data_IF_868264010892
#
_entry.id   IF_868264010892
#
_cell.length_a   1.000
_cell.length_b   1.000
_cell.length_c   1.000
_cell.angle_alpha   90.00
_cell.angle_beta   90.00
_cell.angle_gamma   90.00
#
_symmetry.space_group_name_H-M   'P 1'
#
loop_
_entity.id
_entity.type
_entity.pdbx_description
1 polymer ?
#
# COMPACT_ATOMS: atom_id res chain seq x y z
N UNK A 1 -9.88 0.86 0.97
CA UNK A 1 -9.16 1.11 0.47
C UNK A 1 -8.26 2.32 1.26
N UNK A 2 -7.44 2.70 0.73
CA UNK A 2 -6.16 3.71 1.22
C UNK A 2 -7.02 4.83 0.70
N UNK A 3 -6.49 5.96 0.71
CA UNK A 3 -6.09 7.27 -0.10
C UNK A 3 -4.66 8.38 0.50
N UNK A 4 -4.51 9.14 -0.56
CA UNK A 4 -3.36 9.88 -0.24
C UNK A 4 -3.16 10.37 0.82
N UNK A 5 -4.20 10.51 1.96
CA UNK A 5 -4.08 11.14 3.79
C UNK A 5 -3.32 10.27 4.66
N UNK A 6 -4.39 8.97 4.09
CA UNK A 6 -3.50 7.59 5.00
C UNK A 6 -2.19 7.70 4.77
N UNK A 7 -1.33 7.88 3.48
CA UNK A 7 0.23 7.54 3.46
C UNK A 7 0.56 9.07 4.35
N UNK A 8 0.28 9.83 4.66
CA UNK A 8 0.82 11.36 4.95
C UNK A 8 0.48 11.12 6.53
N UNK A 9 -0.49 10.69 6.62
CA UNK A 9 -0.87 10.38 8.10
C UNK A 9 0.41 9.47 8.90
N UNK A 10 1.13 8.79 8.25
CA UNK A 10 1.80 7.72 8.56
C UNK A 10 3.46 8.09 8.27
N UNK A 11 3.39 9.64 7.56
CA UNK A 11 4.62 9.68 6.95
C UNK A 11 5.65 9.28 5.78
N UNK A 12 4.75 8.61 4.91
CA UNK A 12 5.13 7.93 3.92
C UNK A 12 5.36 9.03 2.73
N UNK A 13 6.53 8.98 2.67
CA UNK A 13 6.63 9.46 1.29
C UNK A 13 6.15 8.62 -0.59
N UNK A 14 5.48 9.66 -1.18
CA UNK A 14 5.01 8.58 -2.33
C UNK A 14 5.32 9.10 -3.21
N UNK A 15 5.74 8.48 -4.52
CA UNK A 15 5.67 8.94 -6.01
C UNK A 15 4.85 8.47 -6.82
N UNK A 16 4.84 8.12 -8.40
CA UNK A 16 4.20 7.44 -9.25
C UNK A 16 4.19 6.22 -9.28
N UNK A 17 5.60 5.34 -8.98
CA UNK A 17 5.38 4.23 -8.68
C UNK A 17 4.69 3.78 -7.67
N UNK A 18 4.50 4.41 -6.42
CA UNK A 18 4.02 4.04 -5.31
C UNK A 18 2.35 3.97 -5.76
N UNK A 19 1.74 5.30 -6.19
CA UNK A 19 0.38 5.39 -6.69
C UNK A 19 0.16 4.07 -7.88
N UNK A 20 0.89 3.63 -8.67
CA UNK A 20 0.78 2.99 -9.98
C UNK A 20 0.53 1.39 -9.16
N UNK A 21 1.74 1.06 -8.10
CA UNK A 21 1.22 -0.33 -7.31
C UNK A 21 0.16 -0.31 -6.42
N UNK A 22 -0.37 1.24 -5.75
CA UNK A 22 -1.66 0.80 -5.02
C UNK A 22 -2.68 0.59 -5.67
N UNK A 23 -2.94 1.07 -7.10
CA UNK A 23 -3.97 0.80 -7.86
C UNK A 23 -4.12 -0.75 -8.36
N UNK A 24 -2.84 -1.29 -8.96
CA UNK A 24 -2.24 -2.60 -9.65
C UNK A 24 -3.03 -3.35 -8.59
N UNK A 25 -1.90 -3.84 -7.14
CA UNK A 25 -2.72 -4.20 -6.11
C UNK A 25 -3.59 -3.76 -4.83
N UNK A 26 -4.58 -3.09 -5.76
CA UNK A 26 -6.19 -2.95 -5.06
C UNK A 26 -6.04 -2.10 -3.82
N UNK A 27 -4.76 -1.25 -3.58
CA UNK A 27 -5.12 -0.41 -2.15
C UNK A 27 -5.33 0.73 -2.41
N UNK A 28 -5.64 1.18 -3.98
CA UNK A 28 -6.35 2.36 -4.39
C UNK A 28 -7.31 2.25 -5.18
N UNK A 29 -7.99 2.93 -5.41
CA UNK A 29 -9.37 3.23 -6.27
C UNK A 29 -8.66 3.80 -7.51
N UNK A 30 -9.16 3.61 -8.62
CA UNK A 30 -7.98 4.36 -9.84
C UNK A 30 -8.51 6.31 -9.40
N UNK A 31 -8.89 6.72 -8.91
CA UNK A 31 -9.65 8.24 -8.47
C UNK A 31 -8.63 8.61 -7.86
N UNK A 32 -7.76 7.67 -7.07
CA UNK A 32 -6.33 8.48 -6.84
C UNK A 32 -5.07 9.02 -7.39
N UNK A 33 -5.40 8.60 -8.76
CA UNK A 33 -4.85 9.30 -9.95
C UNK A 33 -4.99 10.97 -9.73
N UNK A 34 -6.45 11.41 -9.67
CA UNK A 34 -6.82 12.51 -9.98
C UNK A 34 -6.65 13.42 -8.56
N UNK A 35 -6.58 12.28 -7.41
CA UNK A 35 -5.94 13.36 -6.17
C UNK A 35 -4.16 13.99 -6.39
N UNK A 36 -3.32 12.60 -7.22
CA UNK A 36 -1.98 12.48 -6.95
C UNK A 36 -1.63 13.80 -7.95
N UNK A 37 -2.44 14.00 -9.10
CA UNK A 37 -2.29 14.80 -10.79
C UNK A 37 -2.16 15.85 -9.91
N UNK A 38 -4.04 16.66 -9.29
CA UNK A 38 -3.93 18.15 -8.40
C UNK A 38 -2.69 18.03 -7.37
N UNK A 39 -2.08 17.48 -6.72
CA UNK A 39 -0.85 17.34 -5.92
C UNK A 39 0.45 18.30 -6.61
N UNK A 40 0.49 17.24 -7.58
CA UNK A 40 1.79 17.56 -8.56
C UNK A 40 1.82 19.27 -9.19
N UNK A 41 0.14 19.37 -9.70
CA UNK A 41 0.08 20.72 -10.22
C UNK A 41 -0.08 21.83 -9.57
N UNK A 42 -0.09 21.60 -7.92
CA UNK A 42 -0.09 22.69 -6.81
C UNK A 42 1.27 22.87 -6.50
N UNK A 43 2.56 21.54 -6.73
CA UNK A 43 3.68 21.60 -6.11
C UNK A 43 4.30 22.08 -8.08
N UNK A 44 3.81 22.76 -8.89
CA UNK A 44 3.73 23.40 -10.25
C UNK A 44 4.56 21.91 -11.31
N UNK A 45 4.70 20.95 -10.74
CA UNK A 45 4.87 19.66 -12.08
C UNK A 45 3.62 19.93 -13.08
N UNK A 46 3.68 20.37 -14.30
CA UNK A 46 2.85 20.04 -15.14
C UNK A 46 3.37 18.80 -16.32
N UNK A 47 2.55 18.52 -16.94
CA UNK A 47 2.34 17.45 -17.75
C UNK A 47 1.21 17.43 -18.86
N UNK A 48 0.93 17.15 -20.18
CA UNK A 48 -0.27 16.89 -20.60
C UNK A 48 -0.90 15.70 -20.15
N UNK A 49 -0.17 14.83 -19.74
CA UNK A 49 -0.96 13.33 -18.53
C UNK A 49 -1.40 14.06 -17.12
N UNK A 50 -0.73 14.80 -16.46
CA UNK A 50 -0.78 15.48 -15.40
C UNK A 50 -2.25 16.82 -15.35
N UNK A 51 -2.10 17.10 -16.39
CA UNK A 51 -3.13 18.08 -16.39
C UNK A 51 -4.66 17.12 -16.90
N UNK A 52 -4.17 16.14 -17.80
CA UNK A 52 -5.76 15.13 -18.23
C UNK A 52 -6.43 14.35 -16.57
N UNK A 53 -5.03 13.69 -16.21
CA UNK A 53 -5.97 13.32 -14.69
C UNK A 53 -6.16 14.23 -14.20
N UNK A 54 -5.92 15.17 -14.16
CA UNK A 54 -5.98 16.39 -12.64
C UNK A 54 -8.03 16.88 -13.31
N UNK A 55 -8.35 16.41 -14.12
CA UNK A 55 -9.73 16.59 -14.84
C UNK A 55 -10.72 15.54 -14.38
N UNK A 56 -10.49 14.36 -14.74
CA UNK A 56 -11.47 13.22 -13.96
C UNK A 56 -11.04 12.69 -14.95
N UNK A 57 -10.67 10.82 -14.12
CA UNK A 57 -10.62 9.62 -14.36
C UNK A 57 -11.51 8.83 -14.34
N UNK A 58 -11.60 8.61 -15.66
CA UNK A 58 -12.71 7.16 -16.02
C UNK A 58 -12.24 5.60 -16.06
N UNK A 59 -12.57 4.89 -15.60
CA UNK A 59 -12.66 3.33 -15.46
C UNK A 59 -12.44 2.56 -16.69
N UNK A 60 -13.60 3.11 -17.58
CA UNK A 60 -13.39 2.54 -19.05
C UNK A 60 -12.36 2.39 -19.54
N UNK A 61 -10.99 2.87 -19.18
CA UNK A 61 -9.74 2.73 -19.53
C UNK A 61 -8.19 2.50 -18.88
N UNK A 62 -8.49 2.12 -17.66
CA UNK A 62 -7.83 1.71 -16.77
C UNK A 62 -6.17 1.14 -17.27
N UNK A 63 -6.63 0.28 -18.21
CA UNK A 63 -5.50 -0.87 -18.77
C UNK A 63 -4.12 0.90 -19.70
N UNK A 64 -4.99 1.25 -20.84
CA UNK A 64 -4.45 1.93 -21.00
C UNK A 64 -3.44 2.82 -20.57
N UNK A 65 -4.54 3.93 -19.62
CA UNK A 65 -3.82 4.89 -18.74
C UNK A 65 -3.30 4.08 -17.50
N UNK A 66 -3.42 3.32 -17.11
CA UNK A 66 -1.69 2.53 -16.51
C UNK A 66 -0.47 2.23 -16.98
N UNK A 67 -0.76 1.97 -18.04
CA UNK A 67 0.35 1.25 -19.03
C UNK A 67 0.95 3.37 -19.86
N UNK A 68 0.42 3.90 -19.88
CA UNK A 68 0.62 5.28 -20.21
C UNK A 68 1.48 5.94 -19.29
N UNK A 69 1.12 6.14 -17.82
CA UNK A 69 1.84 6.37 -16.87
C UNK A 69 3.18 5.54 -16.62
N UNK A 70 3.24 4.42 -16.72
CA UNK A 70 4.26 3.39 -16.71
C UNK A 70 5.37 4.08 -17.66
N UNK A 71 4.89 3.71 -18.89
CA UNK A 71 5.66 4.54 -19.93
C UNK A 71 6.94 5.81 -19.79
N UNK A 72 5.39 6.81 -19.13
CA UNK A 72 5.67 8.33 -19.19
C UNK A 72 7.10 8.58 -18.19
N UNK A 73 6.95 7.93 -16.76
CA UNK A 73 7.29 8.04 -15.82
C UNK A 73 8.50 7.22 -15.07
N UNK A 74 8.08 5.71 -15.41
CA UNK A 74 9.12 4.95 -15.11
C UNK A 74 8.95 3.72 -15.91
N UNK A 75 9.79 3.75 -17.12
CA UNK A 75 9.36 2.86 -18.12
C UNK A 75 10.34 1.54 -18.25
N UNK A 76 11.46 1.47 -17.33
CA UNK A 76 12.15 0.41 -16.89
C UNK A 76 11.89 -0.28 -15.37
N UNK A 77 10.57 -0.18 -14.69
CA UNK A 77 10.06 -0.25 -13.75
C UNK A 77 9.60 -1.59 -13.76
N UNK A 78 9.92 -2.70 -13.42
CA UNK A 78 9.35 -3.96 -13.58
C UNK A 78 8.48 -4.67 -12.02
N UNK A 79 7.94 -5.65 -12.33
CA UNK A 79 7.17 -6.15 -10.57
C UNK A 79 8.43 -7.12 -10.08
N UNK A 80 8.81 -7.18 -8.87
CA UNK A 80 8.99 -7.88 -8.21
C UNK A 80 10.50 -7.35 -8.03
N UNK A 81 11.48 -6.29 -8.62
CA UNK A 81 12.55 -5.90 -8.44
C UNK A 81 12.59 -4.99 -7.27
N UNK A 82 13.83 -4.66 -6.78
CA UNK A 82 13.67 -4.00 -4.95
C UNK A 82 12.96 -2.73 -4.93
N UNK A 83 13.00 -1.78 -5.82
CA UNK A 83 12.12 -0.67 -6.05
C UNK A 83 10.70 -1.15 -5.74
N UNK A 84 9.90 -1.63 -6.39
CA UNK A 84 8.87 -2.42 -6.50
C UNK A 84 8.54 -3.17 -5.05
N UNK A 85 8.88 -3.52 -4.72
CA UNK A 85 9.12 -4.67 -2.90
C UNK A 85 8.83 -3.85 -2.02
N UNK A 86 9.80 -2.48 -2.60
CA UNK A 86 9.89 -1.63 -1.40
C UNK A 86 8.92 -0.31 -1.50
N UNK A 87 8.16 -0.10 -2.56
CA UNK A 87 6.84 0.81 -2.47
C UNK A 87 4.98 -0.32 -2.58
N UNK A 88 5.60 -1.74 -2.43
CA UNK A 88 4.88 -2.93 -1.73
C UNK A 88 4.73 -2.86 -0.40
N UNK A 89 5.74 -2.46 0.01
CA UNK A 89 6.17 -2.77 1.50
C UNK A 89 5.38 -0.89 2.60
N UNK A 90 5.42 0.43 1.89
CA UNK A 90 4.58 1.35 1.94
C UNK A 90 3.05 1.24 2.32
N UNK A 91 2.81 0.14 0.99
CA UNK A 91 0.87 0.22 0.93
C UNK A 91 0.74 -0.57 1.88
N UNK A 92 1.34 -1.54 2.02
CA UNK A 92 1.01 -2.93 3.31
C UNK A 92 0.95 -2.31 4.33
N UNK A 93 2.52 -1.58 4.98
CA UNK A 93 2.61 -1.02 5.98
C UNK A 93 1.53 -0.17 6.40
N UNK A 94 1.33 1.58 5.96
CA UNK A 94 0.13 2.19 5.77
C UNK A 94 -1.60 1.76 5.83
N UNK A 95 -1.83 0.29 4.96
CA UNK A 95 -2.91 -0.38 5.09
C UNK A 95 -3.04 -1.28 6.40
N UNK A 96 -1.92 -1.90 7.19
CA UNK A 96 -2.19 -2.38 8.20
C UNK A 96 -2.16 -1.56 9.26
N UNK A 97 -1.36 -0.59 9.42
CA UNK A 97 -1.29 0.84 10.14
C UNK A 97 -2.51 0.97 10.80
N UNK A 98 -3.75 1.04 9.26
CA UNK A 98 -4.69 2.02 9.21
C UNK A 98 -5.87 1.13 9.77
N UNK A 99 -5.44 -0.37 9.58
CA UNK A 99 -6.11 -1.49 10.00
C UNK A 99 -6.28 -1.29 11.67
N UNK A 100 -5.09 -1.04 12.54
CA UNK A 100 -4.50 -1.36 13.70
C UNK A 100 -5.54 0.20 13.80
N UNK A 101 -5.47 1.09 14.20
CA UNK A 101 -6.04 2.33 14.35
C UNK A 101 -7.02 2.58 14.28
N UNK A 102 -8.08 1.59 13.05
CA UNK A 102 -9.28 1.49 13.38
C UNK A 102 -10.00 0.46 13.85
N UNK A 103 -9.15 -0.72 14.56
CA UNK A 103 -9.99 -1.65 15.00
C UNK A 103 -9.59 -2.33 16.99
N UNK A 104 -10.55 -1.96 17.47
CA UNK A 104 -10.04 -1.85 18.89
C UNK A 104 -10.71 -3.57 19.78
N UNK A 105 -11.32 -4.38 18.47
CA UNK A 105 -10.90 -5.73 19.28
C UNK A 105 -10.03 -6.41 18.61
N UNK A 106 -10.00 -7.16 19.79
CA UNK A 106 -8.36 -8.22 19.18
C UNK A 106 -8.59 -8.72 18.26
N UNK A 107 -9.93 -9.86 18.53
CA UNK A 107 -9.73 -10.92 17.69
C UNK A 107 -10.27 -10.47 16.06
N UNK A 108 -11.51 -9.41 16.07
CA UNK A 108 -11.86 -8.67 14.72
C UNK A 108 -10.18 -8.45 13.77
N UNK A 109 -9.35 -7.65 14.92
CA UNK A 109 -8.11 -7.21 14.26
C UNK A 109 -7.09 -8.22 13.76
N UNK A 110 -7.14 -9.36 14.41
CA UNK A 110 -6.44 -10.56 14.13
C UNK A 110 -6.77 -11.19 12.83
N UNK A 111 -8.18 -11.24 12.88
CA UNK A 111 -9.01 -11.56 11.28
C UNK A 111 -8.76 -10.81 10.26
N UNK A 112 -8.75 -9.66 10.24
CA UNK A 112 -8.39 -8.90 9.01
C UNK A 112 -7.10 -8.74 8.83
N UNK A 113 -6.22 -8.71 9.80
CA UNK A 113 -4.87 -9.49 9.43
C UNK A 113 -4.95 -10.50 8.94
N UNK A 114 -5.01 -11.56 9.08
CA UNK A 114 -5.53 -13.07 8.17
C UNK A 114 -6.32 -12.60 6.79
N UNK A 115 -7.31 -12.40 6.84
CA UNK A 115 -8.01 -11.60 5.47
C UNK A 115 -7.01 -10.55 4.62
N UNK A 116 -6.00 -9.77 5.15
CA UNK A 116 -5.42 -9.44 4.32
C UNK A 116 -4.25 -10.42 3.75
N UNK A 117 -3.38 -11.22 4.65
CA UNK A 117 -2.71 -11.90 4.33
C UNK A 117 -3.35 -13.20 2.97
N UNK A 118 -4.29 -13.24 3.24
CA UNK A 118 -5.32 -14.66 2.08
C UNK A 118 -5.10 -13.67 0.78
N UNK A 119 -5.73 -12.37 1.19
CA UNK A 119 -6.06 -11.46 -0.40
C UNK A 119 -4.48 -10.72 -1.05
N UNK A 120 -3.41 -10.94 -0.48
CA UNK A 120 -2.14 -10.35 -0.64
C UNK A 120 -1.23 -11.64 -1.05
N UNK A 121 -1.37 -12.69 -1.55
CA UNK A 121 -0.59 -13.64 -1.89
C UNK A 121 0.00 -14.21 -0.82
N UNK A 122 -0.20 -13.96 0.43
CA UNK A 122 0.59 -14.67 1.61
C UNK A 122 1.94 -14.27 1.59
N UNK A 123 2.20 -13.19 1.67
CA UNK A 123 3.17 -12.96 1.92
C UNK A 123 4.74 -13.25 3.40
N UNK A 124 5.79 -13.70 2.98
CA UNK A 124 6.21 -14.85 3.79
C UNK A 124 6.67 -14.45 5.05
N UNK A 125 6.97 -12.66 4.99
CA UNK A 125 7.34 -12.39 6.44
C UNK A 125 6.10 -11.83 7.72
N UNK A 126 4.97 -11.78 6.69
CA UNK A 126 3.84 -11.76 7.26
C UNK A 126 3.09 -13.45 8.25
N UNK A 127 3.78 -14.48 8.11
CA UNK A 127 3.46 -15.99 8.48
C UNK A 127 3.73 -16.06 9.97
N UNK A 128 4.42 -15.04 10.88
CA UNK A 128 4.39 -15.25 12.40
C UNK A 128 3.10 -14.65 12.63
N UNK A 129 2.32 -13.96 11.87
CA UNK A 129 1.17 -13.14 12.14
C UNK A 129 -0.30 -13.49 12.40
N UNK A 130 -0.30 -15.16 11.83
CA UNK A 130 -1.17 -15.41 11.24
C UNK A 130 -1.51 -16.87 12.19
N UNK A 131 -2.67 -16.96 12.78
CA UNK A 131 -3.32 -17.81 13.49
C UNK A 131 -3.52 -18.85 13.28
N UNK A 132 -3.83 -19.46 12.34
CA UNK A 132 -4.00 -20.86 11.45
C UNK A 132 -2.84 -21.30 10.53
N UNK A 133 -1.90 -20.46 10.46
CA UNK A 133 -0.38 -21.00 10.02
C UNK A 133 0.45 -21.60 10.91
N UNK A 134 0.81 -22.69 11.04
CA UNK A 134 1.99 -23.90 11.51
C UNK A 134 3.16 -22.95 12.39
N UNK A 135 3.33 -22.45 13.95
CA UNK A 135 3.73 -22.12 14.44
C UNK A 135 4.86 -22.64 15.24
N UNK A 136 6.23 -22.35 15.44
CA UNK A 136 7.43 -22.93 16.26
C UNK A 136 6.89 -23.03 17.63
N UNK A 137 6.09 -22.72 18.39
CA UNK A 137 5.43 -22.27 19.26
C UNK A 137 4.04 -21.67 19.64
N UNK A 138 3.24 -22.38 20.72
CA UNK A 138 1.93 -22.15 20.96
C UNK A 138 1.65 -20.75 20.65
N UNK A 139 0.66 -20.55 19.73
CA UNK A 139 0.34 -18.95 19.20
C UNK A 139 -0.58 -18.51 20.29
N UNK A 140 -0.63 -17.42 21.46
CA UNK A 140 -1.71 -16.94 22.24
C UNK A 140 -2.22 -15.57 21.21
N UNK A 141 -3.21 -14.67 21.61
CA UNK A 141 -4.17 -14.04 20.46
C UNK A 141 -2.96 -12.74 21.19
N UNK A 142 -2.23 -12.63 22.26
CA UNK A 142 -1.68 -11.53 22.86
C UNK A 142 0.21 -11.64 21.92
N UNK A 143 0.29 -13.19 21.79
CA UNK A 143 1.32 -13.20 21.11
C UNK A 143 1.79 -12.81 20.23
N UNK A 144 0.12 -13.07 18.93
CA UNK A 144 0.33 -12.60 17.47
C UNK A 144 0.39 -10.93 17.44
N UNK A 145 -0.71 -10.25 18.57
CA UNK A 145 -0.60 -8.94 18.14
C UNK A 145 0.85 -8.14 18.93
N UNK A 146 1.27 -9.04 19.97
CA UNK A 146 2.95 -8.48 19.82
C UNK A 146 3.89 -8.33 18.48
N UNK A 147 3.36 -9.55 17.92
CA UNK A 147 4.34 -10.01 16.78
C UNK A 147 3.95 -8.42 16.28
N UNK A 148 2.65 -8.62 15.51
CA UNK A 148 2.31 -7.66 14.54
C UNK A 148 2.41 -5.79 15.05
N UNK A 149 2.44 -5.87 16.38
CA UNK A 149 3.38 -4.58 16.44
C UNK A 149 4.60 -4.27 16.37
N UNK A 150 5.19 -5.21 16.66
CA UNK A 150 6.97 -5.39 16.49
C UNK A 150 7.04 -5.36 14.95
N UNK A 151 6.64 -5.94 13.62
CA UNK A 151 6.62 -5.90 12.37
C UNK A 151 6.26 -4.44 12.40
N UNK A 152 4.60 -3.86 12.65
CA UNK A 152 4.87 -2.50 12.42
C UNK A 152 6.06 -1.45 12.65
N UNK A 153 6.57 -1.64 13.91
CA UNK A 153 7.60 -0.50 14.07
C UNK A 153 8.72 -1.06 13.45
N UNK A 154 9.12 -2.44 12.67
CA UNK A 154 10.24 -2.60 12.09
C UNK A 154 9.93 -2.24 10.75
N UNK A 155 8.94 -2.24 10.16
CA UNK A 155 8.50 -1.93 8.86
C UNK A 155 8.50 0.05 8.78
N UNK A 156 7.70 0.26 9.87
CA UNK A 156 8.60 1.91 10.31
C UNK A 156 9.44 2.53 9.77
N UNK A 157 10.38 1.58 10.61
CA UNK A 157 12.02 2.04 10.81
C UNK A 157 12.76 1.75 9.51
N UNK A 158 12.42 0.41 8.56
CA UNK A 158 12.77 0.62 7.92
C UNK A 158 12.28 1.48 6.21
N UNK A 159 11.32 1.93 6.43
CA UNK A 159 10.77 2.91 5.32
C UNK A 159 11.25 4.09 5.63
N UNK A 160 11.53 5.20 6.72
CA UNK A 160 12.16 5.92 7.15
C UNK A 160 13.68 6.18 6.97
N UNK A 161 14.42 5.07 6.89
CA UNK A 161 15.37 4.96 6.69
C UNK A 161 15.79 4.51 5.29
#
# INVERSE_FOLDING_TARGET
MLNLKDLKKEDINYNWKTIYIGIEERFFNISVLTDYAIELLEKGEESPLINDLAWDVSEDNIFNLMSEIKKQFFPDFEKDNPEWQREYRKLRYVYLSKVRGNTNDKRELLNKIASFYDSFGYPEDMVSLINYMPQKLFSTQESLLENFNTFLEEERIYLKN
#
